data_IF_854029036348
#
_entry.id   IF_854029036348
#
_cell.length_a   1.000
_cell.length_b   1.000
_cell.length_c   1.000
_cell.angle_alpha   90.00
_cell.angle_beta   90.00
_cell.angle_gamma   90.00
#
_symmetry.space_group_name_H-M   'P 1'
#
loop_
_entity.id
_entity.type
_entity.pdbx_description
1 polymer ?
#
# COMPACT_ATOMS: atom_id res chain seq x y z
N UNK A 1 17.67 15.13 23.43
CA UNK A 1 16.52 16.14 22.79
C UNK A 1 15.98 16.02 23.85
N UNK A 2 15.68 17.01 24.78
CA UNK A 2 14.85 17.20 26.06
C UNK A 2 13.06 17.32 24.97
N UNK A 3 12.39 16.06 25.32
CA UNK A 3 10.93 16.30 25.15
C UNK A 3 9.95 17.65 25.50
N UNK A 4 10.15 18.86 25.37
CA UNK A 4 9.46 19.94 25.21
C UNK A 4 8.70 19.06 25.48
N UNK A 5 7.12 19.02 26.57
CA UNK A 5 5.79 18.98 26.45
C UNK A 5 5.03 20.42 26.05
N UNK A 6 4.18 20.26 25.59
CA UNK A 6 3.76 21.87 25.11
C UNK A 6 2.17 21.17 25.03
N UNK A 7 1.13 22.17 25.75
CA UNK A 7 -0.30 21.77 26.31
C UNK A 7 -1.11 22.12 24.85
N UNK A 8 -2.04 21.40 24.47
CA UNK A 8 -2.73 22.00 22.87
C UNK A 8 -4.17 21.85 23.74
N UNK A 9 -5.32 23.21 23.54
CA UNK A 9 -6.60 22.74 23.75
C UNK A 9 -7.40 22.77 22.34
N UNK A 10 -8.14 21.51 23.08
CA UNK A 10 -8.98 20.57 22.00
C UNK A 10 -10.14 20.80 23.11
N UNK A 11 -11.43 20.83 21.56
CA UNK A 11 -12.59 20.38 22.50
C UNK A 11 -13.26 19.19 23.14
N UNK A 12 -13.45 19.32 24.12
CA UNK A 12 -13.45 18.18 25.25
C UNK A 12 -14.32 16.92 24.43
N UNK A 13 -15.43 17.60 23.50
CA UNK A 13 -16.29 16.42 23.04
C UNK A 13 -15.26 15.34 21.95
N UNK A 14 -14.67 16.14 21.79
CA UNK A 14 -13.45 15.62 20.37
C UNK A 14 -12.51 14.92 21.46
N UNK A 15 -11.84 14.99 22.39
CA UNK A 15 -10.71 14.26 23.44
C UNK A 15 -11.43 12.78 23.90
N UNK A 16 -12.52 12.97 24.35
CA UNK A 16 -13.72 11.88 24.56
C UNK A 16 -13.73 10.87 23.39
N UNK A 17 -14.15 11.61 22.05
CA UNK A 17 -13.88 10.65 21.08
C UNK A 17 -12.66 9.74 20.81
N UNK A 18 -11.85 10.53 20.46
CA UNK A 18 -10.44 10.19 20.27
C UNK A 18 -10.19 9.05 21.65
N UNK A 19 -10.29 8.75 23.00
CA UNK A 19 -10.19 8.15 23.73
C UNK A 19 -10.66 7.09 23.92
N UNK A 20 -11.80 7.17 23.03
CA UNK A 20 -12.61 5.87 22.83
C UNK A 20 -11.71 5.05 21.54
N UNK A 21 -11.22 6.20 20.43
CA UNK A 21 -10.89 5.35 19.21
C UNK A 21 -9.61 4.65 19.71
N UNK A 22 -8.61 5.48 20.27
CA UNK A 22 -7.30 4.70 20.50
C UNK A 22 -7.31 3.67 21.48
N UNK A 23 -8.08 3.37 22.11
CA UNK A 23 -8.05 2.67 23.35
C UNK A 23 -9.09 1.09 22.37
N UNK A 24 -10.16 1.62 21.69
CA UNK A 24 -9.73 0.57 20.73
C UNK A 24 -9.01 -0.04 19.77
N UNK A 25 -7.90 0.80 19.78
CA UNK A 25 -6.61 0.25 18.83
C UNK A 25 -5.16 -0.15 19.70
N UNK A 26 -5.57 -0.31 20.79
CA UNK A 26 -4.42 -0.66 22.35
C UNK A 26 -3.32 0.37 22.43
N UNK A 27 -4.21 2.11 21.59
CA UNK A 27 -3.15 2.78 22.08
C UNK A 27 -3.44 4.10 23.13
N UNK A 28 -2.18 4.74 23.56
CA UNK A 28 -2.78 5.91 24.55
C UNK A 28 -3.20 7.07 23.63
N UNK A 29 -3.74 7.46 23.72
CA UNK A 29 -4.44 9.32 22.61
C UNK A 29 -3.15 10.11 22.61
N UNK A 30 -2.17 10.21 23.78
CA UNK A 30 -1.04 10.84 23.32
C UNK A 30 0.23 9.98 22.23
N UNK A 31 -0.06 9.01 22.26
CA UNK A 31 0.26 7.92 21.08
C UNK A 31 -0.27 7.90 19.66
N UNK A 32 -1.79 8.07 19.69
CA UNK A 32 -2.63 7.74 18.44
C UNK A 32 -2.70 9.34 18.21
N UNK A 33 -2.32 10.77 18.98
CA UNK A 33 -2.10 11.85 18.33
C UNK A 33 -1.01 12.36 17.70
N UNK A 34 -0.12 11.57 18.27
CA UNK A 34 1.38 11.62 17.65
C UNK A 34 1.52 11.14 16.58
N UNK A 35 1.00 9.62 16.57
CA UNK A 35 0.82 9.35 14.91
C UNK A 35 0.12 10.25 13.80
N UNK A 36 -0.66 10.50 14.41
CA UNK A 36 -1.76 11.07 13.42
C UNK A 36 -1.03 12.71 12.94
N UNK A 37 -0.53 13.48 13.91
CA UNK A 37 0.01 14.39 13.34
C UNK A 37 1.50 14.61 12.53
N UNK A 38 2.16 13.08 13.10
CA UNK A 38 3.30 12.80 12.45
C UNK A 38 3.33 12.50 10.84
N UNK A 39 1.89 11.56 10.10
CA UNK A 39 1.08 11.27 9.39
C UNK A 39 0.98 12.47 8.49
N UNK A 40 0.11 13.53 9.51
CA UNK A 40 -0.15 14.48 8.71
C UNK A 40 0.95 15.77 8.09
N UNK A 41 1.90 15.51 8.52
CA UNK A 41 3.35 16.56 8.27
C UNK A 41 3.83 15.76 7.45
N UNK A 42 4.28 14.30 7.01
CA UNK A 42 4.83 14.03 6.09
C UNK A 42 3.81 13.48 5.09
N UNK A 43 2.78 14.27 4.97
CA UNK A 43 1.76 14.31 3.66
C UNK A 43 2.34 15.91 3.06
N UNK A 44 1.73 16.54 4.34
CA UNK A 44 2.37 18.21 4.16
C UNK A 44 3.60 18.47 3.49
N UNK A 45 4.76 18.10 3.91
CA UNK A 45 6.15 17.89 3.34
C UNK A 45 6.26 17.21 2.26
N UNK A 46 5.29 16.34 1.79
CA UNK A 46 5.34 15.67 0.32
C UNK A 46 4.49 16.91 -0.58
N UNK A 47 4.02 18.36 -0.60
CA UNK A 47 2.96 18.49 -1.19
C UNK A 47 1.52 18.37 -0.80
N UNK A 48 1.10 17.22 -0.07
CA UNK A 48 -0.24 17.15 -0.33
C UNK A 48 -0.88 17.40 0.96
N UNK A 49 -2.38 18.16 0.49
CA UNK A 49 -2.92 18.54 2.02
C UNK A 49 -3.62 17.52 2.76
N UNK A 50 -3.42 17.46 3.67
CA UNK A 50 -3.46 16.15 5.02
C UNK A 50 -4.90 15.88 4.96
N UNK A 51 -5.97 17.27 5.27
CA UNK A 51 -7.14 17.01 5.60
C UNK A 51 -8.22 16.38 4.22
N UNK A 52 -7.36 16.99 3.25
CA UNK A 52 -8.37 16.17 1.48
C UNK A 52 -7.47 14.95 1.34
N UNK A 53 -6.63 14.21 1.94
CA UNK A 53 -5.85 13.04 1.68
C UNK A 53 -6.87 12.01 2.90
N UNK A 54 -6.93 12.18 3.56
CA UNK A 54 -8.06 11.52 5.05
C UNK A 54 -9.42 11.92 4.08
N UNK A 55 -10.09 12.65 3.61
CA UNK A 55 -11.26 12.94 3.31
C UNK A 55 -11.50 11.62 2.02
N UNK A 56 -10.13 11.85 0.89
CA UNK A 56 -9.99 11.00 0.05
C UNK A 56 -10.02 9.33 0.39
N UNK A 57 -9.20 8.74 1.28
CA UNK A 57 -8.87 7.68 1.74
C UNK A 57 -10.18 6.79 3.01
N UNK A 58 -11.24 7.75 3.06
CA UNK A 58 -12.88 7.51 3.24
C UNK A 58 -13.27 7.60 2.20
N UNK A 59 -13.42 8.09 0.99
CA UNK A 59 -14.22 7.43 0.06
C UNK A 59 -13.42 6.35 -1.02
N UNK A 60 -11.98 5.95 -0.99
CA UNK A 60 -11.74 5.26 -1.40
C UNK A 60 -11.91 3.47 -0.45
N UNK A 61 -12.09 3.92 0.90
CA UNK A 61 -12.61 2.47 1.66
C UNK A 61 -13.93 1.91 1.15
N UNK A 62 -15.01 3.41 0.85
CA UNK A 62 -16.01 3.10 0.85
C UNK A 62 -15.92 2.26 -0.98
N UNK A 63 -15.49 3.12 -1.71
CA UNK A 63 -15.45 2.09 -2.97
C UNK A 63 -14.59 0.78 -3.01
N UNK A 64 -14.04 0.20 -2.02
CA UNK A 64 -13.31 -0.63 -2.27
C UNK A 64 -14.07 -2.16 -1.67
N UNK A 65 -15.61 -1.90 -0.65
CA UNK A 65 -16.37 -2.47 0.06
C UNK A 65 -17.20 -3.05 -1.59
N UNK A 66 -16.91 -2.07 -3.08
CA UNK A 66 -18.09 -2.41 -3.79
C UNK A 66 -16.54 -3.49 -5.02
N UNK A 67 -15.95 -3.32 -4.71
CA UNK A 67 -14.78 -3.87 -4.98
C UNK A 67 -13.75 -2.99 -6.19
N UNK A 68 -14.04 -1.80 -6.03
CA UNK A 68 -13.43 -0.43 -6.94
C UNK A 68 -12.09 -0.49 -6.52
N UNK A 69 -10.92 -0.69 -7.33
CA UNK A 69 -9.08 -0.91 -7.12
C UNK A 69 -8.77 0.48 -7.93
N UNK A 70 -7.92 1.21 -7.39
CA UNK A 70 -7.05 1.61 -7.96
C UNK A 70 -6.00 1.45 -8.89
N UNK A 71 -6.56 1.61 -10.54
CA UNK A 71 -5.28 0.70 -11.06
C UNK A 71 -4.82 1.76 -12.57
N UNK A 72 -3.67 1.67 -12.66
CA UNK A 72 -3.12 2.83 -13.51
C UNK A 72 -4.12 2.39 -14.94
N UNK A 73 -4.25 3.85 -15.56
CA UNK A 73 -5.34 3.71 -16.63
C UNK A 73 -4.70 3.24 -17.69
N UNK A 74 -3.23 3.30 -17.51
CA UNK A 74 -2.07 2.79 -18.96
C UNK A 74 -2.58 1.48 -19.31
N UNK A 75 -2.81 0.74 -17.97
CA UNK A 75 -3.23 -0.74 -18.40
C UNK A 75 -4.82 -0.87 -18.64
N UNK A 76 -5.41 -0.25 -19.10
CA UNK A 76 -6.90 -0.35 -19.12
C UNK A 76 -7.15 -0.57 -20.39
N UNK A 77 -6.48 -1.23 -20.95
CA UNK A 77 -6.17 -1.74 -22.63
C UNK A 77 -7.52 -1.99 -23.53
N UNK A 78 -7.91 -3.64 -22.82
CA UNK A 78 -8.66 -4.28 -23.90
C UNK A 78 -9.64 -5.04 -22.56
N UNK A 79 -10.38 -5.96 -22.74
CA UNK A 79 -10.99 -6.22 -22.23
C UNK A 79 -10.39 -8.15 -22.37
N UNK A 80 -9.51 -8.84 -23.34
CA UNK A 80 -9.00 -9.72 -23.77
C UNK A 80 -7.88 -9.33 -24.02
N UNK A 81 -6.94 -9.36 -22.33
CA UNK A 81 -5.90 -9.72 -22.23
C UNK A 81 -4.71 -10.46 -22.71
N UNK A 82 -3.83 -9.98 -23.68
CA UNK A 82 -3.01 -10.89 -23.96
C UNK A 82 -1.55 -10.69 -23.24
N UNK A 83 -0.60 -12.09 -23.83
CA UNK A 83 0.87 -12.13 -22.83
C UNK A 83 1.58 -10.68 -23.00
N UNK A 84 0.98 -9.63 -23.88
CA UNK A 84 1.82 -8.37 -24.17
C UNK A 84 1.09 -7.93 -22.90
N UNK A 85 0.13 -7.87 -22.80
CA UNK A 85 -0.35 -6.77 -21.68
C UNK A 85 0.47 -7.48 -20.28
N UNK A 86 0.18 -8.41 -19.74
CA UNK A 86 1.26 -9.12 -18.90
C UNK A 86 2.53 -8.64 -18.55
N UNK A 87 3.06 -8.82 -19.98
CA UNK A 87 4.66 -8.18 -19.97
C UNK A 87 4.73 -6.71 -19.47
N UNK A 88 3.84 -6.41 -20.15
CA UNK A 88 3.49 -4.96 -19.94
C UNK A 88 3.26 -3.88 -18.36
N UNK A 89 1.91 -4.93 -18.10
CA UNK A 89 1.54 -4.56 -16.79
C UNK A 89 3.19 -4.73 -15.41
N UNK A 90 3.81 -5.85 -15.54
CA UNK A 90 4.90 -6.01 -15.40
C UNK A 90 6.18 -5.28 -15.79
N UNK A 91 6.80 -5.07 -16.30
CA UNK A 91 7.84 -3.74 -16.60
C UNK A 91 6.99 -2.34 -16.00
N UNK A 92 6.10 -2.03 -15.94
CA UNK A 92 5.43 -0.80 -15.29
C UNK A 92 4.89 -0.80 -13.80
N UNK A 93 4.70 -2.20 -13.38
CA UNK A 93 5.42 -2.44 -12.03
C UNK A 93 6.56 -2.45 -11.36
N UNK A 94 7.81 -2.66 -12.46
CA UNK A 94 8.96 -2.66 -12.12
C UNK A 94 9.31 -1.39 -12.18
N UNK A 95 9.22 -0.34 -13.06
CA UNK A 95 8.82 1.13 -12.65
C UNK A 95 8.84 1.73 -11.41
N UNK A 96 7.44 1.31 -10.85
CA UNK A 96 7.07 2.03 -9.39
C UNK A 96 7.95 1.17 -8.72
N UNK A 97 8.29 -0.04 -8.95
CA UNK A 97 9.39 -0.39 -7.50
C UNK A 97 10.73 -0.24 -7.62
N UNK A 98 10.90 0.34 -9.02
CA UNK A 98 12.88 1.26 -8.43
C UNK A 98 12.29 2.60 -8.28
N UNK A 99 11.59 3.69 -8.60
CA UNK A 99 10.42 4.10 -7.63
C UNK A 99 10.54 4.48 -6.44
N UNK A 100 10.37 3.61 -5.78
CA UNK A 100 9.80 3.44 -3.87
C UNK A 100 11.43 2.86 -4.07
N UNK A 101 12.39 1.95 -4.56
CA UNK A 101 13.75 1.17 -4.09
C UNK A 101 14.63 3.05 -3.81
N UNK A 102 14.91 3.82 -4.94
CA UNK A 102 15.48 4.94 -5.09
C UNK A 102 14.81 5.92 -3.97
N UNK A 103 13.78 5.84 -3.28
CA UNK A 103 12.81 6.83 -2.57
C UNK A 103 13.01 6.38 -1.23
N UNK A 104 13.54 4.85 -0.92
CA UNK A 104 13.89 4.09 0.23
C UNK A 104 12.54 3.79 0.66
N UNK A 105 11.43 3.93 0.13
CA UNK A 105 10.23 3.52 0.45
C UNK A 105 9.82 1.91 0.28
N UNK A 106 9.28 1.38 1.33
CA UNK A 106 9.29 -0.06 1.67
C UNK A 106 7.83 -0.46 0.29
N UNK A 107 8.06 -1.18 -0.61
CA UNK A 107 7.05 -1.62 -1.63
C UNK A 107 5.48 -2.53 -0.56
N UNK A 108 5.78 -3.17 0.63
CA UNK A 108 5.31 -4.15 1.06
C UNK A 108 3.99 -3.46 1.44
N UNK A 109 3.27 -2.29 2.11
CA UNK A 109 2.66 -1.66 1.99
C UNK A 109 1.50 -1.98 1.19
N UNK A 110 1.68 -0.96 -0.23
CA UNK A 110 1.75 -1.37 -1.98
C UNK A 110 1.04 -2.08 -2.39
N UNK A 111 2.31 -3.21 -2.14
CA UNK A 111 1.64 -4.74 -2.83
C UNK A 111 0.83 -5.58 -1.92
N UNK A 112 0.57 -5.23 -0.85
CA UNK A 112 -0.62 -5.51 -0.21
C UNK A 112 -1.90 -4.76 -0.24
N UNK A 113 -1.80 -3.58 -0.44
CA UNK A 113 -3.03 -2.79 -0.22
C UNK A 113 -3.66 -3.47 -2.33
N UNK A 114 -2.65 -3.45 -3.11
CA UNK A 114 -3.44 -3.96 -4.58
C UNK A 114 -3.72 -4.97 -4.70
N UNK A 115 -2.98 -6.24 -3.72
CA UNK A 115 -3.71 -7.67 -3.73
C UNK A 115 -4.94 -8.07 -2.90
N UNK A 116 -4.68 -6.92 -1.57
CA UNK A 116 -5.55 -7.47 -1.13
C UNK A 116 -7.71 -6.77 -1.81
N UNK A 117 -6.83 -5.46 -2.43
CA UNK A 117 -8.19 -4.96 -2.95
C UNK A 117 -8.90 -5.78 -4.24
N UNK A 118 -7.49 -6.52 -5.00
CA UNK A 118 -8.28 -7.52 -5.69
C UNK A 118 -8.50 -8.87 -5.56
N UNK A 119 -8.59 -9.06 -3.96
CA UNK A 119 -9.06 -10.61 -3.67
C UNK A 119 -8.03 -11.52 -4.29
N UNK A 120 -6.82 -11.45 -3.90
CA UNK A 120 -5.74 -12.30 -4.58
C UNK A 120 -4.16 -12.85 -3.71
N UNK A 121 -4.53 -11.91 -2.64
CA UNK A 121 -3.37 -11.97 -2.00
C UNK A 121 -3.34 -12.68 -1.02
N UNK A 122 -3.06 -14.09 -0.07
CA UNK A 122 -2.52 -14.90 0.89
C UNK A 122 -1.37 -14.16 1.71
N UNK A 123 -1.43 -13.83 2.67
CA UNK A 123 -0.41 -13.28 3.53
C UNK A 123 -0.31 -14.34 4.40
N UNK A 124 1.39 -14.88 4.63
CA UNK A 124 1.93 -15.64 5.38
C UNK A 124 2.92 -14.62 6.05
N UNK A 125 3.41 -15.27 7.08
CA UNK A 125 4.74 -14.16 8.45
C UNK A 125 5.81 -14.46 7.64
N UNK A 126 6.07 -14.85 6.30
CA UNK A 126 7.35 -14.71 5.82
C UNK A 126 7.11 -14.31 4.46
N UNK A 127 6.12 -14.59 3.56
CA UNK A 127 6.12 -14.33 2.36
C UNK A 127 4.76 -13.63 2.01
N UNK A 128 4.57 -13.10 1.13
CA UNK A 128 3.10 -12.72 0.12
C UNK A 128 2.84 -13.89 -1.13
N UNK A 129 2.07 -14.72 -0.95
CA UNK A 129 1.69 -15.39 -2.24
C UNK A 129 0.14 -14.84 -3.16
N UNK A 130 0.70 -14.33 -4.45
CA UNK A 130 -0.21 -13.96 -5.19
C UNK A 130 -0.83 -14.66 -6.27
N UNK A 131 -2.12 -14.89 -6.37
CA UNK A 131 -2.75 -15.87 -7.28
C UNK A 131 -2.89 -15.16 -8.76
N UNK A 132 -2.19 -15.66 -9.72
CA UNK A 132 -2.30 -15.57 -10.95
C UNK A 132 -3.70 -15.91 -11.37
N UNK A 133 -4.59 -15.01 -11.76
CA UNK A 133 -6.16 -15.57 -12.32
C UNK A 133 -5.87 -15.71 -13.92
N UNK A 134 -6.79 -15.93 -14.37
CA UNK A 134 -7.05 -16.10 -15.64
C UNK A 134 -8.11 -14.78 -16.34
N UNK A 135 -8.09 -13.63 -15.60
CA UNK A 135 -9.24 -12.21 -16.32
C UNK A 135 -7.76 -11.28 -15.44
N UNK A 136 -8.18 -10.07 -15.30
CA UNK A 136 -7.89 -8.75 -15.19
C UNK A 136 -6.87 -8.84 -13.99
N UNK A 137 -7.49 -9.56 -12.98
CA UNK A 137 -6.33 -10.01 -11.95
C UNK A 137 -5.15 -10.52 -11.99
N UNK A 138 -5.16 -11.00 -13.26
CA UNK A 138 -3.32 -11.23 -13.33
C UNK A 138 -2.71 -10.29 -14.40
N UNK A 139 -3.41 -8.98 -14.65
CA UNK A 139 -2.66 -7.73 -14.65
C UNK A 139 -2.09 -7.14 -13.40
N UNK A 140 -2.68 -7.41 -12.79
CA UNK A 140 -2.28 -6.85 -10.86
C UNK A 140 -1.50 -7.62 -10.37
N UNK A 141 -1.78 -9.24 -10.78
CA UNK A 141 -0.59 -9.76 -9.96
C UNK A 141 0.86 -9.74 -10.60
N UNK A 142 0.59 -9.60 -12.40
CA UNK A 142 1.87 -9.38 -12.89
C UNK A 142 2.73 -7.75 -12.46
N UNK A 143 1.62 -6.77 -12.26
CA UNK A 143 1.74 -5.71 -11.49
C UNK A 143 2.50 -5.45 -10.23
N UNK A 144 2.11 -6.31 -9.31
CA UNK A 144 2.44 -6.68 -8.31
C UNK A 144 3.84 -7.13 -8.23
N UNK A 145 4.10 -8.39 -9.43
CA UNK A 145 5.34 -8.88 -8.99
C UNK A 145 6.57 -8.27 -10.16
N UNK A 146 6.30 -7.43 -10.85
CA UNK A 146 7.20 -6.23 -10.81
C UNK A 146 7.30 -4.96 -9.63
N UNK A 147 6.60 -4.54 -9.00
CA UNK A 147 6.48 -3.71 -8.02
C UNK A 147 7.60 -4.06 -7.09
N UNK A 148 7.51 -5.87 -6.50
CA UNK A 148 8.47 -6.78 -5.70
C UNK A 148 9.50 -6.70 -6.06
N UNK A 149 9.96 -7.23 -7.70
CA UNK A 149 11.15 -7.15 -7.99
C UNK A 149 11.61 -5.50 -8.08
N UNK A 150 10.94 -4.59 -8.75
CA UNK A 150 11.98 -3.25 -8.96
C UNK A 150 12.12 -2.88 -7.19
N UNK A 151 11.68 -3.01 -6.28
CA UNK A 151 12.33 -2.91 -4.97
C UNK A 151 12.88 -3.44 -4.32
N UNK A 152 13.51 -4.68 -5.11
CA UNK A 152 14.48 -5.47 -4.82
C UNK A 152 14.35 -6.96 -3.81
N UNK A 153 12.62 -7.34 -4.22
CA UNK A 153 12.51 -8.40 -3.12
C UNK A 153 12.93 -9.80 -4.27
N UNK A 154 13.01 -10.96 -3.40
CA UNK A 154 13.19 -11.93 -4.16
C UNK A 154 12.20 -12.36 -4.28
N UNK A 155 11.89 -12.83 -5.36
CA UNK A 155 10.25 -13.75 -6.01
C UNK A 155 10.65 -14.95 -6.38
N UNK A 156 9.44 -15.62 -6.49
CA UNK A 156 9.31 -16.82 -7.15
C UNK A 156 7.98 -17.17 -7.59
N UNK A 157 7.90 -17.85 -9.03
CA UNK A 157 7.42 -18.17 -9.73
C UNK A 157 6.76 -19.10 -10.01
N UNK A 158 5.35 -19.82 -9.95
CA UNK A 158 4.72 -21.01 -11.09
C UNK A 158 3.64 -20.63 -12.04
N UNK A 159 3.37 -21.39 -12.77
CA UNK A 159 2.04 -20.69 -13.29
C UNK A 159 0.90 -19.91 -12.65
N UNK A 160 0.50 -20.65 -11.61
CA UNK A 160 -0.95 -20.33 -10.60
C UNK A 160 -0.10 -19.05 -9.66
N UNK A 161 0.86 -19.24 -9.13
CA UNK A 161 1.07 -18.06 -8.11
C UNK A 161 2.12 -17.68 -8.41
N UNK A 162 2.88 -16.31 -7.98
CA UNK A 162 3.81 -15.81 -7.27
C UNK A 162 3.90 -15.42 -6.00
N UNK A 163 5.47 -16.17 -5.75
CA UNK A 163 5.55 -15.96 -4.06
C UNK A 163 6.64 -14.63 -4.31
N UNK A 164 6.29 -13.76 -2.91
CA UNK A 164 7.42 -12.69 -2.96
C UNK A 164 7.78 -13.35 -1.00
N UNK A 165 9.11 -13.04 -0.88
CA UNK A 165 9.70 -13.35 0.16
C UNK A 165 9.89 -12.03 0.83
N UNK A 166 9.69 -12.16 2.06
CA UNK A 166 9.52 -11.23 2.88
C UNK A 166 10.89 -10.22 3.63
N UNK A 167 11.64 -11.60 3.65
CA UNK A 167 12.77 -11.61 4.53
C UNK A 167 14.37 -11.50 4.06
N UNK A 168 14.06 -11.81 2.39
CA UNK A 168 15.17 -11.18 1.45
C UNK A 168 14.78 -10.52 0.18
N UNK A 169 15.60 -8.86 0.73
CA UNK A 169 15.63 -8.00 -0.32
C UNK A 169 16.40 -8.60 -0.77
N UNK A 170 16.88 -9.21 -2.48
CA UNK A 170 17.76 -9.15 -3.47
C UNK A 170 18.95 -8.13 -3.45
N UNK A 171 20.06 -8.27 -2.32
CA UNK A 171 20.91 -7.50 -2.56
C UNK A 171 21.71 -7.61 -4.22
N UNK A 172 21.48 -5.87 -4.66
CA UNK A 172 22.15 -5.95 -6.07
C UNK A 172 22.78 -4.54 -5.86
N UNK A 173 23.85 -4.63 -5.86
CA UNK A 173 24.67 -3.33 -6.43
C UNK A 173 24.94 -2.15 -6.78
#
# INVERSE_FOLDING_TARGET
MVRARKTLGIDREIVEKIKIISKNRGMSVSEYIRRLLNNAILLEESGLFAPKILDDARYEYILSSFRFILFPQDLLINKDFSEEDYVRAREYGEKIGRTFHEMLIDAQPFIEKLGESAGILIKRSSDLVVMKTNDFRRIIAEMIAGVARGNGYKISETEQIITIDLNKKSSSY
#
